data_IF_182491582104
#
_entry.id   IF_182491582104
#
_cell.length_a   1.000
_cell.length_b   1.000
_cell.length_c   1.000
_cell.angle_alpha   90.00
_cell.angle_beta   90.00
_cell.angle_gamma   90.00
#
_symmetry.space_group_name_H-M   'P 1'
#
loop_
_entity.id
_entity.type
_entity.pdbx_description
1 polymer ?
#
# COMPACT_ATOMS: atom_id res chain seq x y z
N UNK A 1 -4.43 4.69 -0.87
CA UNK A 1 -5.92 4.67 -0.78
C UNK A 1 -6.33 4.37 0.73
N UNK A 2 -7.17 5.31 1.07
CA UNK A 2 -7.82 4.79 1.84
C UNK A 2 -8.67 3.56 1.99
N UNK A 3 -8.50 2.37 2.98
CA UNK A 3 -8.85 1.64 3.18
C UNK A 3 -10.98 1.93 3.41
N UNK A 4 -11.69 0.96 2.54
CA UNK A 4 -13.23 1.21 2.71
C UNK A 4 -13.33 0.25 3.66
N UNK A 5 -14.07 1.13 4.40
CA UNK A 5 -14.69 0.78 6.05
C UNK A 5 -15.63 -0.33 5.52
N UNK A 6 -15.49 -1.72 6.45
CA UNK A 6 -16.35 -2.45 6.35
C UNK A 6 -17.45 -2.42 6.72
N UNK A 7 -19.09 -3.03 6.15
CA UNK A 7 -20.09 -2.76 6.53
C UNK A 7 -20.63 -2.84 7.88
N UNK A 8 -19.73 -3.78 9.05
CA UNK A 8 -19.63 -3.85 10.34
C UNK A 8 -19.49 -2.53 11.17
N UNK A 9 -18.16 -1.91 10.42
CA UNK A 9 -17.80 -0.17 11.18
C UNK A 9 -19.03 0.28 10.62
N UNK A 10 -19.71 0.81 9.70
CA UNK A 10 -20.55 1.37 8.94
C UNK A 10 -21.52 1.42 9.97
N UNK A 11 -21.62 0.37 10.47
CA UNK A 11 -23.31 0.32 11.28
C UNK A 11 -22.49 0.63 12.92
N UNK A 12 -21.33 -0.17 13.49
CA UNK A 12 -20.73 0.42 14.88
C UNK A 12 -20.81 2.01 15.01
N UNK A 13 -20.16 2.94 13.58
CA UNK A 13 -20.41 4.25 13.60
C UNK A 13 -21.82 4.85 13.93
N UNK A 14 -22.86 4.40 13.88
CA UNK A 14 -24.03 4.59 13.91
C UNK A 14 -24.74 4.25 15.25
N UNK A 15 -23.83 3.44 16.01
CA UNK A 15 -24.51 3.12 17.35
C UNK A 15 -23.43 3.25 18.49
N UNK A 16 -22.76 4.41 18.26
CA UNK A 16 -21.78 4.64 19.53
C UNK A 16 -22.94 6.22 20.25
N UNK A 17 -22.44 6.08 21.52
CA UNK A 17 -23.28 6.73 22.52
C UNK A 17 -22.29 7.81 23.06
N UNK A 18 -22.44 8.80 22.87
CA UNK A 18 -21.14 9.94 24.46
C UNK A 18 -22.24 10.75 24.58
N UNK A 19 -21.31 10.00 26.24
CA UNK A 19 -21.87 10.41 27.72
C UNK A 19 -20.98 11.84 27.85
N UNK A 20 -22.03 13.21 27.95
CA UNK A 20 -21.23 14.19 28.32
C UNK A 20 -20.91 14.57 29.84
N UNK A 21 -21.28 14.06 30.68
CA UNK A 21 -21.17 13.72 32.17
C UNK A 21 -20.28 13.28 32.54
N UNK A 22 -19.80 12.07 31.72
CA UNK A 22 -18.48 11.18 31.94
C UNK A 22 -17.39 11.29 31.17
N UNK A 23 -18.12 12.35 30.22
CA UNK A 23 -16.97 12.43 28.92
C UNK A 23 -16.41 11.17 28.14
N UNK A 24 -17.11 10.43 27.86
CA UNK A 24 -17.04 9.18 27.36
C UNK A 24 -17.70 8.91 26.56
N UNK A 25 -17.17 8.02 25.11
CA UNK A 25 -17.69 7.48 24.11
C UNK A 25 -17.71 5.85 23.87
N UNK A 26 -19.27 5.43 24.41
CA UNK A 26 -19.41 4.09 24.51
C UNK A 26 -19.57 3.28 22.97
N UNK A 27 -18.70 2.31 22.42
CA UNK A 27 -19.06 1.88 21.27
C UNK A 27 -19.72 0.21 21.91
N UNK A 28 -20.89 -0.34 21.44
CA UNK A 28 -21.64 -1.10 21.60
C UNK A 28 -20.63 -2.19 20.30
N UNK A 29 -20.18 -2.80 20.11
CA UNK A 29 -20.12 -4.03 19.55
C UNK A 29 -20.94 -5.14 19.23
N UNK A 30 -21.58 -5.73 20.23
CA UNK A 30 -21.85 -7.08 20.57
C UNK A 30 -22.84 -7.12 19.27
N UNK A 31 -23.84 -6.71 18.31
CA UNK A 31 -24.29 -7.00 17.36
C UNK A 31 -23.69 -7.06 16.45
N UNK A 32 -22.57 -6.76 15.91
CA UNK A 32 -21.57 -6.83 14.75
C UNK A 32 -20.66 -7.32 14.86
N UNK A 33 -19.77 -7.10 15.87
CA UNK A 33 -18.58 -7.74 15.93
C UNK A 33 -18.23 -8.02 17.44
N UNK A 34 -18.82 -9.46 17.93
CA UNK A 34 -19.27 -9.72 19.43
C UNK A 34 -18.04 -9.72 20.24
N UNK A 35 -16.85 -10.28 19.55
CA UNK A 35 -15.58 -10.65 19.83
C UNK A 35 -14.48 -9.13 20.76
N UNK A 36 -15.33 -8.40 20.37
CA UNK A 36 -15.18 -6.69 21.27
C UNK A 36 -15.65 -6.55 21.79
N UNK A 37 -17.27 -7.22 22.58
CA UNK A 37 -17.86 -6.84 23.60
C UNK A 37 -18.45 -4.77 23.27
N UNK A 38 -18.37 -4.56 24.79
CA UNK A 38 -19.04 -3.00 24.68
C UNK A 38 -17.09 -2.72 25.21
N UNK A 39 -16.64 -1.35 24.86
CA UNK A 39 -15.78 -1.04 25.02
C UNK A 39 -16.51 0.47 25.10
N UNK A 40 -15.42 1.38 26.06
CA UNK A 40 -15.48 2.63 26.55
C UNK A 40 -13.78 3.37 25.76
N UNK A 41 -14.61 4.96 25.30
CA UNK A 41 -12.83 5.97 24.79
C UNK A 41 -13.18 6.95 25.50
N UNK A 42 -12.48 7.29 26.49
CA UNK A 42 -12.38 8.84 26.71
C UNK A 42 -12.18 9.61 26.09
N UNK A 43 -12.71 10.96 26.71
CA UNK A 43 -12.49 12.42 25.84
C UNK A 43 -11.19 12.50 26.10
N UNK A 44 -10.67 14.01 25.22
CA UNK A 44 -9.50 14.25 25.10
C UNK A 44 -8.89 14.56 27.06
N UNK A 45 -9.96 15.31 27.00
CA UNK A 45 -8.90 15.94 28.68
C UNK A 45 -9.26 14.90 29.37
N UNK A 46 -10.04 13.41 29.75
CA UNK A 46 -9.48 12.59 30.27
C UNK A 46 -8.83 11.74 30.25
N UNK A 47 -8.06 11.55 28.61
CA UNK A 47 -6.76 10.50 28.64
C UNK A 47 -6.10 11.57 28.50
N UNK A 48 -5.45 12.86 28.67
CA UNK A 48 -4.54 13.46 29.25
C UNK A 48 -4.13 13.54 30.99
N UNK A 49 -5.12 13.66 31.51
CA UNK A 49 -5.52 14.02 33.11
C UNK A 49 -5.33 12.23 33.94
N UNK A 50 -5.84 11.25 32.93
CA UNK A 50 -6.12 9.97 33.24
C UNK A 50 -4.83 9.35 34.23
N UNK A 51 -5.13 8.51 35.30
CA UNK A 51 -4.14 7.39 35.63
C UNK A 51 -4.07 6.44 35.56
N UNK A 52 -5.62 5.95 34.66
CA UNK A 52 -5.62 4.87 34.98
C UNK A 52 -5.10 4.01 34.00
N UNK A 53 -4.62 2.87 33.68
CA UNK A 53 -4.01 1.87 32.48
C UNK A 53 -4.79 2.41 31.39
N UNK A 54 -3.54 1.94 29.98
CA UNK A 54 -3.94 2.55 29.13
C UNK A 54 -5.40 0.71 28.42
N UNK A 55 -6.63 1.25 28.21
CA UNK A 55 -7.55 -0.26 27.92
C UNK A 55 -6.85 -0.76 26.32
N UNK A 56 -6.57 -1.89 26.22
CA UNK A 56 -6.49 -2.49 25.23
C UNK A 56 -7.82 -2.48 23.94
N UNK A 57 -7.49 -1.59 23.23
CA UNK A 57 -8.34 -1.13 22.24
C UNK A 57 -8.14 -2.51 21.09
N UNK A 58 -9.27 -2.44 20.34
CA UNK A 58 -9.07 -3.25 18.88
C UNK A 58 -8.40 -2.54 18.38
N UNK A 59 -7.64 -3.51 17.75
CA UNK A 59 -6.61 -3.50 17.24
C UNK A 59 -6.84 -2.68 15.19
N UNK A 60 -7.78 -3.37 14.81
CA UNK A 60 -7.91 -3.48 13.60
C UNK A 60 -9.45 -2.46 13.07
N UNK A 61 -9.44 -1.73 14.27
CA UNK A 61 -11.08 -0.49 13.92
C UNK A 61 -10.78 0.97 13.69
N UNK A 62 -10.58 1.57 12.87
CA UNK A 62 -10.46 2.96 11.88
C UNK A 62 -11.60 3.69 12.50
N UNK A 63 -11.52 3.90 13.54
CA UNK A 63 -12.62 4.24 14.86
C UNK A 63 -12.32 5.83 14.22
N UNK A 64 -10.80 6.67 13.91
CA UNK A 64 -11.18 8.29 13.30
C UNK A 64 -11.59 8.18 11.97
N UNK A 65 -11.61 7.19 11.05
CA UNK A 65 -12.27 7.65 9.87
C UNK A 65 -13.61 6.79 9.68
N UNK A 66 -14.02 6.55 10.63
CA UNK A 66 -16.09 6.61 10.88
C UNK A 66 -17.08 7.97 10.30
N UNK A 67 -17.84 7.88 9.54
CA UNK A 67 -18.73 8.48 9.36
C UNK A 67 -19.33 9.74 10.53
N UNK A 68 -19.19 10.70 10.45
CA UNK A 68 -19.24 11.58 11.88
C UNK A 68 -20.90 11.69 12.08
N UNK A 69 -21.42 10.80 12.54
CA UNK A 69 -23.15 10.23 13.22
C UNK A 69 -22.85 11.89 14.74
N UNK A 70 -23.94 12.14 15.15
CA UNK A 70 -23.72 12.94 15.96
C UNK A 70 -23.08 13.07 17.38
N UNK A 71 -22.95 11.65 18.05
CA UNK A 71 -22.13 11.38 19.14
C UNK A 71 -21.15 11.13 18.44
N UNK A 72 -20.45 10.85 17.65
CA UNK A 72 -18.95 10.51 17.08
C UNK A 72 -18.37 11.52 16.99
N UNK A 73 -19.08 12.61 16.20
CA UNK A 73 -18.88 14.09 15.81
C UNK A 73 -18.42 15.09 17.44
N UNK A 74 -19.65 14.72 18.68
CA UNK A 74 -19.23 15.37 19.77
C UNK A 74 -17.54 15.12 20.52
N UNK A 75 -17.57 13.67 20.64
CA UNK A 75 -16.60 12.92 21.07
C UNK A 75 -14.88 13.84 19.99
N UNK A 76 -14.91 13.60 18.50
CA UNK A 76 -14.10 14.04 18.05
C UNK A 76 -13.60 15.41 17.60
N UNK A 77 -14.69 16.43 18.59
CA UNK A 77 -14.82 18.09 18.77
C UNK A 77 -13.60 18.16 19.82
N UNK A 78 -13.42 17.28 20.57
CA UNK A 78 -12.43 17.18 22.09
C UNK A 78 -11.17 17.23 21.71
N UNK A 79 -10.71 16.27 20.09
CA UNK A 79 -9.44 15.93 20.40
C UNK A 79 -8.47 17.17 19.16
N UNK A 80 -8.10 17.65 19.32
CA UNK A 80 -7.07 18.48 18.50
C UNK A 80 -7.25 18.07 16.89
N UNK A 81 -7.39 18.74 15.62
CA UNK A 81 -8.00 18.03 14.39
C UNK A 81 -6.74 17.44 13.79
N UNK A 82 -5.10 18.32 14.00
CA UNK A 82 -4.08 17.94 13.69
C UNK A 82 -3.68 16.48 13.89
N UNK A 83 -4.13 15.90 15.25
CA UNK A 83 -4.09 14.98 16.49
C UNK A 83 -4.85 14.05 15.79
N UNK A 84 -5.68 13.75 15.22
CA UNK A 84 -6.93 13.19 14.46
C UNK A 84 -6.03 12.85 13.53
N UNK A 85 -5.89 13.49 12.42
CA UNK A 85 -5.52 13.29 11.20
C UNK A 85 -3.97 12.35 11.16
N UNK A 86 -2.89 12.59 12.09
CA UNK A 86 -1.63 12.34 12.29
C UNK A 86 -2.36 10.83 12.85
N UNK A 87 -3.09 10.16 13.49
CA UNK A 87 -3.82 9.33 14.52
C UNK A 87 -4.35 8.52 13.21
N UNK A 88 -5.42 8.79 12.41
CA UNK A 88 -5.88 8.20 11.10
C UNK A 88 -4.19 8.04 10.00
N UNK A 89 -3.62 8.10 9.77
CA UNK A 89 -2.52 8.00 8.99
C UNK A 89 -2.72 6.22 8.87
N UNK A 90 -2.72 5.96 10.56
CA UNK A 90 -2.52 3.93 10.50
C UNK A 90 -3.83 3.11 10.18
N UNK A 91 -4.25 2.82 10.05
CA UNK A 91 -5.08 1.80 9.82
C UNK A 91 -5.38 0.92 11.49
N UNK A 92 -4.30 0.59 11.78
CA UNK A 92 -4.20 -0.12 13.02
C UNK A 92 -3.40 0.99 14.10
N UNK A 93 -4.00 0.18 15.58
CA UNK A 93 -3.75 0.88 16.61
C UNK A 93 -4.46 2.38 17.06
N UNK A 94 -5.17 2.59 15.68
CA UNK A 94 -5.45 4.31 16.34
C UNK A 94 -5.89 4.60 17.54
N UNK A 95 -6.68 3.89 18.16
CA UNK A 95 -7.07 4.69 19.66
C UNK A 95 -5.85 4.28 20.60
N UNK A 96 -5.11 2.98 20.33
CA UNK A 96 -3.77 3.58 21.24
C UNK A 96 -3.18 4.49 21.14
N UNK A 97 -2.86 5.02 19.79
CA UNK A 97 -1.91 5.50 19.56
C UNK A 97 -2.22 6.86 20.16
N UNK A 98 -3.88 7.87 19.99
CA UNK A 98 -4.36 8.76 20.32
C UNK A 98 -4.45 8.79 21.96
N UNK A 99 -4.71 7.64 22.09
CA UNK A 99 -4.86 7.61 23.69
C UNK A 99 -3.10 8.11 24.20
N UNK A 100 -2.09 7.07 24.02
CA UNK A 100 -1.39 7.42 24.20
C UNK A 100 -0.42 9.27 24.10
N UNK A 101 -0.85 9.43 23.08
CA UNK A 101 -0.33 11.20 22.58
C UNK A 101 -1.38 12.03 23.55
N UNK A 102 -2.19 11.24 23.70
CA UNK A 102 -3.34 11.86 24.88
C UNK A 102 -2.74 12.56 26.40
N UNK A 103 -2.35 11.32 26.63
CA UNK A 103 -1.22 11.36 27.77
C UNK A 103 -0.27 11.78 28.03
N UNK A 104 0.87 10.94 27.11
CA UNK A 104 2.22 11.52 27.00
C UNK A 104 2.26 12.45 26.12
N UNK A 105 2.88 13.71 26.47
CA UNK A 105 3.48 14.86 25.71
C UNK A 105 4.47 14.81 24.69
N UNK A 106 5.47 13.51 25.20
CA UNK A 106 6.50 13.41 24.68
C UNK A 106 6.40 12.82 23.33
N UNK A 107 5.17 11.72 23.69
CA UNK A 107 4.99 10.64 22.53
C UNK A 107 3.82 11.65 21.35
N UNK A 108 3.23 12.92 21.97
CA UNK A 108 2.72 13.73 21.20
C UNK A 108 3.42 14.45 19.73
N UNK A 109 4.72 15.04 20.73
CA UNK A 109 5.97 15.52 20.17
C UNK A 109 6.60 14.56 18.71
N UNK A 110 6.93 13.12 19.58
CA UNK A 110 7.13 11.77 18.91
C UNK A 110 6.39 11.93 17.01
N UNK A 111 4.82 12.00 17.92
CA UNK A 111 3.87 11.63 16.35
C UNK A 111 3.98 13.16 15.48
N UNK A 112 4.10 14.39 16.03
CA UNK A 112 4.14 15.51 15.12
C UNK A 112 5.76 15.23 14.03
N UNK A 113 6.52 15.12 14.72
CA UNK A 113 8.15 14.94 13.87
C UNK A 113 8.47 13.62 13.35
N UNK A 114 7.78 12.53 14.25
CA UNK A 114 7.92 11.57 13.41
C UNK A 114 6.92 10.70 13.73
N UNK A 115 5.82 10.48 12.69
CA UNK A 115 4.59 9.55 12.95
C UNK A 115 4.72 8.07 13.19
N UNK A 116 5.40 7.86 11.93
CA UNK A 116 5.47 6.42 11.93
C UNK A 116 6.44 5.43 12.89
N UNK A 117 7.30 6.94 13.68
CA UNK A 117 8.32 6.42 15.00
C UNK A 117 7.11 6.19 15.92
N UNK A 118 6.70 6.60 16.33
CA UNK A 118 5.30 6.76 17.27
C UNK A 118 4.47 5.44 17.27
N UNK A 119 3.75 5.62 16.07
CA UNK A 119 2.85 4.21 15.41
C UNK A 119 3.58 2.89 15.82
N UNK A 120 5.34 2.89 15.68
CA UNK A 120 5.83 1.50 15.52
C UNK A 120 6.29 1.34 17.37
N UNK A 121 5.90 2.48 17.94
CA UNK A 121 6.72 2.28 19.47
C UNK A 121 5.22 1.67 20.00
N UNK A 122 4.08 2.41 19.62
CA UNK A 122 2.65 1.86 20.30
C UNK A 122 2.33 0.69 19.67
N UNK A 123 2.56 0.52 18.69
CA UNK A 123 2.07 -1.27 17.93
C UNK A 123 3.51 -2.03 18.36
N UNK A 124 3.90 -2.11 19.38
CA UNK A 124 5.06 -2.98 19.50
C UNK A 124 4.44 -4.06 21.04
N UNK A 125 4.99 -4.89 21.02
CA UNK A 125 4.75 -5.56 22.55
C UNK A 125 5.44 -5.25 23.69
N UNK A 126 5.98 -3.86 23.67
CA UNK A 126 6.46 -3.50 24.91
C UNK A 126 5.43 -3.12 25.60
N UNK A 127 5.48 -3.21 27.24
CA UNK A 127 4.68 -2.73 28.18
C UNK A 127 4.72 -1.39 28.09
N UNK A 128 3.68 -0.53 28.75
CA UNK A 128 3.14 0.95 28.78
C UNK A 128 4.61 1.74 29.50
N UNK A 129 4.82 1.10 30.54
CA UNK A 129 6.05 1.17 31.20
C UNK A 129 7.69 1.18 30.36
N UNK A 130 7.52 0.11 29.89
CA UNK A 130 8.32 -0.06 28.82
C UNK A 130 8.83 1.46 27.80
N UNK A 131 7.60 1.57 27.14
CA UNK A 131 7.54 2.49 26.41
C UNK A 131 7.60 3.75 27.13
N UNK A 132 7.03 4.17 28.05
CA UNK A 132 7.30 5.52 28.87
C UNK A 132 9.14 5.68 29.07
N UNK A 133 9.75 4.53 29.50
CA UNK A 133 10.75 4.73 29.61
C UNK A 133 11.65 5.18 28.42
N UNK A 134 11.34 4.49 27.09
CA UNK A 134 11.66 4.81 26.11
C UNK A 134 11.90 6.07 25.45
N UNK A 135 10.62 7.05 26.06
CA UNK A 135 10.01 8.29 25.82
C UNK A 135 10.71 9.43 26.49
N UNK A 136 11.80 8.66 27.24
CA UNK A 136 13.46 9.27 27.99
C UNK A 136 14.27 9.46 27.46
N UNK A 137 14.64 8.74 26.43
CA UNK A 137 15.81 7.69 25.81
C UNK A 137 15.79 8.84 24.92
N UNK A 138 17.12 8.91 24.21
CA UNK A 138 17.49 9.24 22.87
C UNK A 138 16.97 8.61 21.59
N UNK A 139 16.46 9.38 20.81
CA UNK A 139 15.58 8.81 19.73
C UNK A 139 16.34 7.83 18.88
N UNK A 140 17.60 7.92 18.65
CA UNK A 140 18.37 6.74 18.39
C UNK A 140 18.58 5.34 19.03
N UNK A 141 18.23 5.35 20.25
CA UNK A 141 18.10 4.07 21.46
C UNK A 141 16.77 3.62 21.21
N UNK A 142 15.56 4.37 20.90
CA UNK A 142 14.15 4.53 20.44
C UNK A 142 14.16 3.17 19.16
N UNK A 143 14.49 3.77 18.20
CA UNK A 143 14.51 2.79 17.29
C UNK A 143 15.15 1.48 16.90
N UNK A 144 16.40 1.60 17.88
CA UNK A 144 16.89 0.71 17.90
C UNK A 144 16.44 -0.49 19.20
N UNK A 145 15.76 -0.17 20.08
CA UNK A 145 14.70 -0.90 20.81
C UNK A 145 13.67 -1.66 19.78
N UNK A 146 13.30 -1.09 18.65
CA UNK A 146 12.25 -1.05 17.79
C UNK A 146 12.47 -1.71 16.84
N UNK A 147 13.96 -2.63 16.69
CA UNK A 147 14.63 -3.57 15.65
C UNK A 147 15.02 -2.56 15.00
N UNK A 148 15.16 -1.42 14.59
CA UNK A 148 15.47 -0.52 13.55
C UNK A 148 17.01 -0.17 13.85
N UNK A 149 17.84 0.43 12.98
CA UNK A 149 19.43 0.90 13.18
C UNK A 149 19.60 1.89 13.94
N UNK A 150 20.07 2.15 15.04
CA UNK A 150 19.90 2.56 16.13
C UNK A 150 21.27 4.24 15.62
N UNK A 151 20.74 4.32 14.26
CA UNK A 151 21.37 5.61 13.47
C UNK A 151 20.99 7.12 13.24
N UNK A 152 21.47 7.96 13.15
CA UNK A 152 20.91 9.47 12.85
C UNK A 152 20.40 9.38 12.30
N UNK A 153 20.98 9.08 11.07
CA UNK A 153 20.45 8.58 9.63
C UNK A 153 18.80 7.84 9.73
N UNK A 154 18.35 6.96 10.43
CA UNK A 154 17.29 6.10 10.47
C UNK A 154 15.97 7.36 11.26
N UNK A 155 16.71 7.93 12.04
CA UNK A 155 15.89 9.21 12.56
C UNK A 155 15.51 10.40 11.97
N UNK A 156 16.50 10.65 11.14
CA UNK A 156 16.26 11.65 10.24
C UNK A 156 15.37 11.35 8.80
N UNK A 157 15.53 9.63 8.11
CA UNK A 157 14.51 9.30 7.51
C UNK A 157 13.00 9.50 7.76
N UNK A 158 13.23 8.98 9.37
CA UNK A 158 11.62 8.81 9.60
C UNK A 158 11.39 10.15 9.79
N UNK A 159 11.87 11.28 10.06
CA UNK A 159 11.09 12.78 10.19
C UNK A 159 10.88 13.16 8.65
N UNK A 160 12.00 12.31 7.59
CA UNK A 160 11.95 12.66 6.31
C UNK A 160 9.75 12.41 5.41
N UNK A 161 9.76 11.58 6.25
CA UNK A 161 8.24 10.77 5.38
C UNK A 161 7.28 11.55 5.58
N UNK A 162 6.45 12.01 4.51
CA UNK A 162 5.16 12.26 4.63
C UNK A 162 4.49 11.56 3.70
N UNK A 163 4.12 10.35 4.09
CA UNK A 163 2.98 9.85 4.16
C UNK A 163 1.45 10.47 4.24
N UNK A 164 0.23 9.99 3.46
CA UNK A 164 -0.95 10.01 3.70
C UNK A 164 -1.66 9.09 4.03
N UNK A 165 -1.00 7.60 4.02
CA UNK A 165 -1.83 6.51 4.55
C UNK A 165 -0.73 5.43 4.93
N UNK A 166 -0.40 4.42 5.70
CA UNK A 166 0.23 3.50 6.03
C UNK A 166 0.04 2.22 6.07
N UNK A 167 -0.26 1.69 4.93
CA UNK A 167 -0.87 0.36 4.58
C UNK A 167 0.72 -0.90 5.12
N UNK A 168 0.34 -2.03 5.47
CA UNK A 168 1.39 -2.89 5.71
C UNK A 168 2.34 -2.80 4.79
N UNK A 169 1.84 -2.99 3.70
CA UNK A 169 2.56 -2.86 2.06
C UNK A 169 3.72 -1.55 2.10
N UNK A 170 2.97 -0.52 2.96
CA UNK A 170 3.81 0.92 3.00
C UNK A 170 4.96 0.96 4.07
N UNK A 171 4.37 -0.07 5.21
CA UNK A 171 5.42 -0.49 6.31
C UNK A 171 6.39 -1.08 6.05
N UNK A 172 6.51 -1.90 4.96
CA UNK A 172 7.16 -2.98 4.78
C UNK A 172 8.25 -2.56 3.88
N UNK A 173 8.01 -1.41 3.26
CA UNK A 173 8.39 -0.62 2.81
C UNK A 173 9.58 0.47 3.33
N UNK A 174 9.02 0.68 3.89
CA UNK A 174 9.60 1.39 5.38
C UNK A 174 10.69 0.57 5.80
N UNK A 175 10.46 -0.22 6.49
CA UNK A 175 11.48 -1.39 7.13
C UNK A 175 12.16 -1.93 6.40
N UNK A 176 11.85 -1.93 4.76
CA UNK A 176 13.45 -2.57 3.42
C UNK A 176 14.15 -1.39 2.95
N UNK A 177 13.42 0.09 3.39
CA UNK A 177 14.44 1.35 3.37
C UNK A 177 15.26 1.40 4.13
N UNK A 178 15.15 1.43 5.54
CA UNK A 178 15.17 1.11 7.01
C UNK A 178 16.90 0.54 7.05
N UNK A 179 16.72 -0.88 6.72
CA UNK A 179 17.35 -1.70 6.78
C UNK A 179 18.27 -2.15 5.83
N UNK A 180 18.28 -1.70 4.31
CA UNK A 180 19.35 -1.23 3.34
C UNK A 180 19.73 -0.17 3.58
N UNK A 181 21.68 0.28 3.97
CA UNK A 181 21.96 1.19 3.87
C UNK A 181 22.06 1.87 2.47
N UNK A 182 22.38 1.20 1.62
CA UNK A 182 22.44 1.86 -0.14
C UNK A 182 20.99 2.88 0.05
N UNK A 183 19.88 2.16 0.35
CA UNK A 183 18.61 3.06 0.12
C UNK A 183 18.27 3.69 1.25
N UNK A 184 18.63 3.57 2.54
CA UNK A 184 18.52 5.02 3.13
C UNK A 184 19.08 5.88 2.98
N UNK A 185 20.77 5.72 2.34
CA UNK A 185 21.51 6.81 2.02
C UNK A 185 21.27 7.39 0.80
N UNK A 186 20.81 6.77 -0.05
CA UNK A 186 20.33 7.64 -0.88
C UNK A 186 18.75 8.25 -0.67
N UNK A 187 17.92 7.72 -0.10
CA UNK A 187 16.46 8.73 0.14
C UNK A 187 17.01 9.20 1.51
N UNK A 188 18.41 9.87 2.06
CA UNK A 188 18.55 10.85 2.66
C UNK A 188 18.83 12.42 1.52
N UNK A 189 19.36 12.19 0.18
CA UNK A 189 19.37 13.07 -0.17
C UNK A 189 17.82 13.78 -0.82
N UNK A 190 16.43 13.06 -0.56
CA UNK A 190 15.23 13.51 -0.79
C UNK A 190 15.23 14.62 0.63
N UNK A 191 14.82 15.46 -0.09
CA UNK A 191 14.18 16.79 1.18
C UNK A 191 12.73 16.33 1.72
N UNK A 192 12.12 15.09 0.94
CA UNK A 192 10.77 14.79 1.70
C UNK A 192 10.82 13.13 0.93
N UNK A 193 10.26 12.58 1.86
CA UNK A 193 9.80 10.93 1.24
C UNK A 193 8.60 10.73 1.56
N UNK A 194 7.84 10.82 0.13
CA UNK A 194 6.63 10.36 0.15
C UNK A 194 6.13 8.42 -0.14
N UNK A 195 5.06 8.15 -0.28
CA UNK A 195 4.71 6.78 -0.44
C UNK A 195 5.52 6.80 -1.95
N UNK A 196 5.44 7.61 -2.24
CA UNK A 196 5.90 7.03 -4.04
C UNK A 196 7.38 7.14 -4.52
N UNK A 197 7.97 7.56 -3.97
CA UNK A 197 9.82 7.79 -3.39
C UNK A 197 10.28 6.38 -2.89
N UNK A 198 8.99 6.08 -1.73
CA UNK A 198 9.25 5.35 -0.67
C UNK A 198 8.80 3.48 -1.56
N UNK A 199 8.47 3.65 -2.39
CA UNK A 199 7.35 2.19 -3.20
C UNK A 199 8.78 1.88 -4.59
N UNK A 200 9.31 3.39 -5.01
CA UNK A 200 10.60 2.95 -6.16
C UNK A 200 11.60 2.51 -5.17
N UNK A 201 12.14 2.99 -4.39
CA UNK A 201 13.31 2.49 -3.51
C UNK A 201 12.92 1.04 -3.19
N UNK A 202 11.82 0.62 -2.65
CA UNK A 202 11.66 -0.47 -1.85
C UNK A 202 11.55 -1.58 -3.36
N UNK A 203 11.24 -1.20 -4.09
CA UNK A 203 10.73 -2.10 -5.38
C UNK A 203 11.74 -2.12 -6.54
N UNK A 204 12.48 -1.35 -6.59
CA UNK A 204 13.38 -1.07 -8.02
C UNK A 204 14.86 -0.37 -7.50
N UNK A 205 15.40 -1.07 -6.70
CA UNK A 205 17.09 -0.77 -6.20
C UNK A 205 17.46 0.21 -7.16
N UNK A 206 17.58 -0.55 -8.35
CA UNK A 206 18.92 0.24 -9.38
C UNK A 206 18.34 1.46 -9.84
N UNK A 207 17.10 2.28 -8.92
CA UNK A 207 16.67 3.73 -9.25
C UNK A 207 16.67 4.43 -8.65
N UNK A 208 17.60 3.80 -7.37
CA UNK A 208 17.49 4.50 -6.54
C UNK A 208 18.40 5.84 -6.26
N UNK A 209 18.20 6.93 -5.89
CA UNK A 209 18.95 8.35 -5.95
C UNK A 209 19.21 8.62 -7.56
N UNK A 210 18.70 8.36 -8.82
CA UNK A 210 18.62 8.03 -9.93
C UNK A 210 17.71 9.54 -10.73
N UNK A 211 18.16 9.76 -11.42
CA UNK A 211 17.53 11.02 -12.44
C UNK A 211 15.89 10.85 -12.25
N UNK A 212 15.57 9.81 -12.68
CA UNK A 212 14.63 9.05 -13.17
C UNK A 212 13.74 9.82 -11.21
N UNK A 213 14.26 8.43 -10.04
CA UNK A 213 13.90 8.56 -9.21
C UNK A 213 13.39 10.23 -8.48
N UNK A 214 14.32 10.71 -8.18
CA UNK A 214 14.42 12.10 -7.79
C UNK A 214 13.57 13.01 -8.55
N UNK A 215 12.99 12.95 -9.75
CA UNK A 215 12.09 13.22 -10.69
C UNK A 215 10.97 12.93 -10.11
N UNK A 216 10.14 11.99 -9.91
CA UNK A 216 9.03 11.34 -9.80
C UNK A 216 8.87 11.38 -8.05
N UNK A 217 9.96 11.29 -7.37
CA UNK A 217 9.18 12.08 -6.19
C UNK A 217 9.47 13.33 -6.04
N UNK A 218 9.83 14.20 -6.80
CA UNK A 218 9.09 15.70 -6.50
C UNK A 218 7.52 15.62 -7.24
N UNK A 219 7.10 14.70 -7.71
CA UNK A 219 5.69 15.27 -8.38
C UNK A 219 4.82 14.78 -7.81
N UNK A 220 3.37 15.14 -7.22
CA UNK A 220 2.22 14.38 -6.78
C UNK A 220 2.20 13.75 -6.82
N UNK A 221 1.85 12.40 -6.29
CA UNK A 221 1.13 11.07 -6.24
C UNK A 221 -0.02 11.17 -6.35
N UNK A 222 -0.26 10.63 -7.37
CA UNK A 222 -1.83 10.51 -7.41
C UNK A 222 -2.28 9.01 -7.33
N UNK A 223 -3.04 8.44 -6.33
CA UNK A 223 -2.96 6.81 -6.46
C UNK A 223 -2.91 5.77 -7.58
N UNK A 224 -3.46 6.11 -8.51
CA UNK A 224 -3.48 5.55 -10.15
C UNK A 224 -2.56 5.92 -11.03
N UNK A 225 -2.03 7.03 -10.40
CA UNK A 225 -0.83 7.25 -11.74
C UNK A 225 0.26 6.69 -11.05
N UNK A 226 0.27 6.09 -9.30
CA UNK A 226 1.31 5.69 -8.92
C UNK A 226 1.39 4.36 -9.22
N UNK A 227 0.57 3.65 -9.40
CA UNK A 227 0.12 2.48 -9.65
C UNK A 227 0.26 1.75 -11.34
N UNK A 228 -0.22 2.64 -12.01
CA UNK A 228 0.40 2.89 -13.38
C UNK A 228 1.47 3.19 -14.12
N UNK A 229 2.45 3.94 -13.04
CA UNK A 229 4.00 3.58 -13.28
C UNK A 229 4.92 2.89 -12.79
N UNK A 230 4.36 2.51 -12.03
CA UNK A 230 5.15 1.18 -11.19
C UNK A 230 4.87 0.23 -11.95
N UNK A 231 3.28 -0.24 -12.65
CA UNK A 231 3.12 -1.26 -13.34
C UNK A 231 4.08 -0.89 -14.83
N UNK A 232 4.41 -0.18 -15.03
CA UNK A 232 5.12 0.21 -16.54
C UNK A 232 6.29 -0.16 -16.01
N UNK A 233 7.29 0.47 -14.95
CA UNK A 233 9.01 -0.02 -14.46
C UNK A 233 8.96 -1.32 -14.21
N UNK A 234 8.05 -2.40 -14.19
CA UNK A 234 7.64 -3.63 -13.34
C UNK A 234 7.97 -4.03 -15.06
N UNK A 235 7.24 -3.87 -15.58
CA UNK A 235 7.09 -3.98 -17.23
C UNK A 235 8.26 -4.20 -17.75
N UNK A 236 9.19 -2.64 -17.51
CA UNK A 236 10.15 -1.96 -18.75
C UNK A 236 11.45 -3.25 -18.02
N UNK A 237 11.34 -3.47 -16.50
CA UNK A 237 12.44 -4.06 -16.15
C UNK A 237 12.27 -5.58 -16.25
N UNK A 238 10.67 -6.34 -16.47
CA UNK A 238 10.77 -7.86 -17.17
C UNK A 238 11.32 -7.71 -18.19
N UNK A 239 10.35 -7.05 -18.95
CA UNK A 239 11.25 -6.77 -20.43
C UNK A 239 12.92 -6.84 -20.71
N UNK A 240 13.28 -6.23 -20.15
CA UNK A 240 14.89 -6.30 -20.21
C UNK A 240 15.26 -7.41 -19.38
N UNK A 241 15.32 -7.86 -18.33
CA UNK A 241 15.66 -9.43 -17.51
C UNK A 241 15.50 -10.54 -18.83
N UNK A 242 13.95 -10.66 -19.42
CA UNK A 242 13.67 -11.57 -20.81
C UNK A 242 14.88 -11.30 -21.65
N UNK A 243 14.88 -10.07 -22.00
CA UNK A 243 15.69 -9.74 -23.66
C UNK A 243 17.07 -10.14 -23.36
N UNK A 244 17.49 -10.31 -21.91
CA UNK A 244 18.60 -10.33 -21.03
C UNK A 244 19.65 -8.88 -21.92
N UNK A 245 19.21 -7.73 -21.64
CA UNK A 245 19.89 -6.58 -22.27
C UNK A 245 21.23 -6.25 -20.68
N UNK A 246 22.09 -5.86 -21.57
CA UNK A 246 23.47 -4.99 -20.52
C UNK A 246 22.89 -4.54 -19.99
N UNK A 247 23.72 -4.18 -18.32
CA UNK A 247 23.14 -3.17 -17.46
C UNK A 247 22.98 -1.31 -18.28
N UNK A 248 24.15 -1.85 -18.87
CA UNK A 248 23.94 -0.09 -19.74
C UNK A 248 22.58 0.28 -20.32
N UNK A 249 22.04 -0.39 -21.03
CA UNK A 249 20.91 -0.33 -21.45
C UNK A 249 20.24 -0.06 -20.65
N UNK A 250 19.87 -1.27 -19.63
CA UNK A 250 18.82 -0.91 -18.18
C UNK A 250 19.11 0.27 -17.19
N UNK A 251 20.35 1.11 -17.42
CA UNK A 251 21.10 2.30 -16.80
C UNK A 251 20.17 3.42 -17.21
N UNK A 252 19.80 3.47 -19.08
CA UNK A 252 19.13 4.14 -19.30
C UNK A 252 17.99 4.85 -18.61
N UNK A 253 17.00 3.91 -17.88
CA UNK A 253 15.54 3.76 -17.24
C UNK A 253 15.74 5.10 -16.26
N UNK A 254 17.24 4.49 -15.39
CA UNK A 254 17.36 5.66 -14.53
C UNK A 254 17.83 7.10 -14.66
N UNK A 255 18.08 6.96 -16.65
CA UNK A 255 18.54 8.30 -16.81
C UNK A 255 17.13 9.23 -17.28
N UNK A 256 16.25 8.84 -17.58
CA UNK A 256 14.99 8.98 -17.98
C UNK A 256 15.12 10.19 -16.63
N UNK A 257 14.33 11.49 -17.27
CA UNK A 257 13.77 12.64 -16.50
C UNK A 257 11.66 12.45 -16.46
N UNK A 258 11.28 11.91 -17.10
CA UNK A 258 9.78 11.48 -17.17
C UNK A 258 9.61 9.73 -17.71
N UNK A 259 8.04 9.39 -17.49
CA UNK A 259 7.75 8.43 -17.82
C UNK A 259 7.35 7.62 -19.10
N UNK A 260 7.39 8.86 -19.99
CA UNK A 260 7.28 8.86 -21.15
C UNK A 260 8.70 8.42 -22.16
N UNK A 261 9.67 8.76 -21.50
CA UNK A 261 10.97 8.27 -21.59
C UNK A 261 11.35 6.77 -21.38
N UNK A 262 10.87 6.34 -20.40
CA UNK A 262 10.95 4.96 -19.76
C UNK A 262 9.70 4.09 -21.22
N UNK A 263 8.30 4.60 -21.33
CA UNK A 263 7.42 4.48 -22.24
C UNK A 263 8.08 4.23 -23.72
N UNK A 264 9.14 5.16 -24.04
CA UNK A 264 9.70 4.80 -25.16
C UNK A 264 10.90 4.15 -25.20
N UNK A 265 11.42 4.01 -24.76
CA UNK A 265 12.58 2.70 -24.55
C UNK A 265 11.90 1.50 -24.14
N UNK A 266 10.76 1.09 -23.25
CA UNK A 266 10.27 -0.26 -23.15
C UNK A 266 9.42 -0.43 -24.76
N UNK A 267 9.05 0.57 -25.27
CA UNK A 267 8.63 0.76 -26.75
C UNK A 267 9.35 0.26 -28.24
N UNK A 268 10.62 0.75 -27.58
CA UNK A 268 11.73 0.57 -28.64
C UNK A 268 12.18 -0.86 -28.44
N UNK A 269 12.41 -1.01 -27.18
CA UNK A 269 12.89 -3.11 -27.01
C UNK A 269 11.98 -3.89 -27.06
N UNK A 270 10.75 -3.62 -27.06
CA UNK A 270 9.24 -4.84 -27.56
C UNK A 270 9.87 -5.06 -29.10
N UNK A 271 9.97 -3.84 -30.12
CA UNK A 271 9.59 -3.97 -31.90
C UNK A 271 10.17 -4.71 -32.31
N UNK A 272 11.61 -5.44 -31.76
CA UNK A 272 12.51 -5.91 -32.31
C UNK A 272 11.99 -7.68 -32.32
N UNK A 273 11.46 -8.31 -31.46
CA UNK A 273 11.21 -9.50 -31.28
C UNK A 273 9.63 -10.01 -31.58
N UNK A 274 8.77 -8.50 -32.57
CA UNK A 274 7.53 -9.42 -33.14
C UNK A 274 7.27 -9.55 -34.42
N UNK A 275 8.04 -10.57 -35.00
CA UNK A 275 7.65 -11.55 -36.60
C UNK A 275 5.96 -10.52 -37.08
N UNK A 276 5.55 -11.72 -38.04
CA UNK A 276 4.28 -11.61 -38.49
C UNK A 276 3.41 -12.48 -37.65
N UNK A 277 2.42 -11.96 -36.86
CA UNK A 277 1.68 -13.10 -36.03
C UNK A 277 0.27 -12.89 -36.56
N UNK A 278 -0.20 -14.22 -36.81
CA UNK A 278 -2.28 -14.02 -36.83
C UNK A 278 -3.05 -12.77 -35.87
N UNK A 279 -4.10 -12.09 -36.60
CA UNK A 279 -4.80 -11.31 -36.27
C UNK A 279 -5.84 -12.26 -34.58
N UNK A 280 -5.60 -11.78 -33.37
CA UNK A 280 -6.15 -12.62 -32.43
C UNK A 280 -7.72 -11.68 -32.17
N UNK A 281 -8.82 -12.86 -32.56
CA UNK A 281 -10.57 -11.89 -32.54
C UNK A 281 -10.70 -12.19 -30.99
N UNK A 282 -10.92 -11.37 -30.13
CA UNK A 282 -11.52 -11.28 -28.95
C UNK A 282 -13.65 -11.19 -28.68
N UNK A 283 -13.46 -11.66 -27.72
CA UNK A 283 -15.35 -11.45 -27.40
C UNK A 283 -15.47 -11.30 -26.00
N UNK A 284 -16.78 -10.64 -25.45
CA UNK A 284 -17.09 -10.26 -24.18
C UNK A 284 -17.25 -11.18 -23.05
N UNK A 285 -16.63 -13.03 -23.18
CA UNK A 285 -16.58 -13.65 -22.59
C UNK A 285 -15.43 -14.34 -22.39
N UNK A 286 -14.43 -13.75 -21.20
CA UNK A 286 -13.14 -14.15 -20.96
C UNK A 286 -12.85 -15.80 -21.54
N UNK A 287 -11.46 -15.82 -22.67
CA UNK A 287 -11.02 -16.65 -23.24
C UNK A 287 -9.56 -17.27 -23.06
N UNK A 288 -9.26 -18.70 -22.45
CA UNK A 288 -7.75 -18.77 -22.03
C UNK A 288 -6.79 -18.54 -23.31
N UNK A 289 -6.31 -18.08 -23.45
CA UNK A 289 -5.19 -18.23 -24.34
C UNK A 289 -3.78 -19.12 -24.41
N UNK A 290 -3.81 -20.07 -24.48
CA UNK A 290 -2.77 -21.60 -24.43
C UNK A 290 -1.95 -21.50 -25.42
N UNK A 291 -1.87 -20.91 -26.69
CA UNK A 291 -0.83 -21.10 -27.55
C UNK A 291 -0.15 -19.71 -27.39
N UNK A 292 1.42 -20.53 -28.22
CA UNK A 292 2.30 -19.08 -27.95
C UNK A 292 1.96 -17.34 -29.06
N UNK A 293 1.31 -18.09 -30.32
CA UNK A 293 1.19 -17.57 -31.05
C UNK A 293 -0.18 -16.46 -30.81
N UNK A 294 -0.95 -17.03 -29.68
CA UNK A 294 -2.09 -16.14 -29.42
C UNK A 294 -1.71 -14.89 -28.28
N UNK A 295 -0.62 -15.44 -27.62
CA UNK A 295 0.27 -14.83 -26.66
C UNK A 295 0.86 -13.85 -27.25
N UNK A 296 1.38 -13.72 -28.08
CA UNK A 296 2.47 -12.84 -28.84
C UNK A 296 1.38 -11.89 -29.84
N UNK A 297 0.40 -12.93 -30.18
CA UNK A 297 -0.46 -11.41 -31.48
C UNK A 297 -1.26 -10.40 -29.94
N UNK A 298 -2.02 -10.96 -28.65
CA UNK A 298 -2.35 -10.31 -27.58
C UNK A 298 -1.49 -9.22 -27.42
N UNK A 299 -0.11 -9.95 -27.13
CA UNK A 299 1.19 -8.69 -27.06
C UNK A 299 0.91 -7.79 -27.71
N UNK A 300 0.59 -7.40 -29.10
CA UNK A 300 0.71 -6.61 -29.84
C UNK A 300 -0.44 -6.12 -30.28
N UNK A 301 -1.27 -6.73 -29.36
CA UNK A 301 -2.98 -5.90 -29.57
C UNK A 301 -2.68 -4.57 -28.57
N UNK A 302 -2.04 -5.31 -27.39
CA UNK A 302 -1.96 -4.11 -26.50
C UNK A 302 -0.77 -3.29 -26.20
N UNK A 303 -0.01 -3.80 -27.12
CA UNK A 303 1.75 -2.87 -26.71
C UNK A 303 1.61 -3.58 -25.64
N UNK A 304 2.08 -5.13 -25.35
CA UNK A 304 2.77 -5.00 -23.73
C UNK A 304 3.49 -6.29 -24.08
N UNK A 305 4.12 -6.93 -23.67
CA UNK A 305 4.88 -8.00 -23.49
C UNK A 305 4.72 -9.19 -22.55
N UNK A 306 3.64 -9.83 -22.92
CA UNK A 306 2.96 -10.82 -22.22
C UNK A 306 4.29 -12.00 -22.16
N UNK A 307 4.65 -12.24 -22.92
CA UNK A 307 5.90 -13.64 -23.26
C UNK A 307 6.66 -13.06 -22.06
N UNK A 308 6.87 -12.43 -21.11
CA UNK A 308 7.87 -12.38 -19.94
C UNK A 308 7.40 -13.49 -18.87
N UNK A 309 6.27 -13.99 -19.06
CA UNK A 309 5.69 -14.73 -18.44
C UNK A 309 4.99 -16.22 -18.85
N UNK A 310 5.77 -16.75 -19.58
CA UNK A 310 5.56 -17.76 -20.80
C UNK A 310 6.07 -19.40 -19.93
N UNK A 311 7.31 -18.92 -19.18
CA UNK A 311 7.73 -20.42 -18.92
C UNK A 311 7.22 -20.90 -17.93
N UNK A 312 6.46 -19.55 -16.74
CA UNK A 312 5.57 -20.04 -15.49
C UNK A 312 4.00 -20.80 -16.30
N UNK A 313 3.79 -20.11 -17.29
CA UNK A 313 2.66 -20.81 -17.85
C UNK A 313 2.53 -21.82 -18.19
N UNK A 314 3.96 -22.61 -19.20
CA UNK A 314 4.32 -23.75 -19.14
C UNK A 314 4.59 -25.16 -18.48
N UNK A 315 4.75 -24.61 -17.05
CA UNK A 315 5.30 -24.81 -15.75
C UNK A 315 3.82 -24.95 -15.06
N UNK A 316 3.00 -24.50 -15.60
CA UNK A 316 1.26 -24.55 -15.18
C UNK A 316 1.16 -23.58 -13.69
N UNK A 317 2.19 -22.60 -13.58
CA UNK A 317 1.87 -21.79 -12.49
C UNK A 317 0.76 -20.39 -12.57
N UNK A 318 0.77 -19.94 -14.03
CA UNK A 318 -0.26 -18.55 -14.41
C UNK A 318 -1.22 -19.32 -15.60
N UNK A 319 -1.78 -18.72 -15.57
CA UNK A 319 -2.59 -19.00 -16.69
C UNK A 319 -3.21 -17.39 -17.15
N UNK A 320 -3.04 -17.39 -18.90
CA UNK A 320 -3.46 -16.07 -19.62
C UNK A 320 -4.70 -15.78 -19.97
N UNK A 321 -5.63 -15.10 -19.72
CA UNK A 321 -7.26 -14.80 -20.10
C UNK A 321 -7.26 -13.78 -20.57
N UNK A 322 -8.16 -13.32 -22.18
CA UNK A 322 -8.43 -12.32 -22.97
C UNK A 322 -10.02 -11.82 -22.63
N UNK A 323 -10.23 -10.65 -22.75
CA UNK A 323 -11.96 -10.35 -23.17
C UNK A 323 -12.23 -9.14 -23.84
N UNK A 324 -12.86 -8.93 -24.88
CA UNK A 324 -13.26 -7.21 -25.03
C UNK A 324 -14.15 -6.63 -24.23
N UNK A 325 -13.74 -5.82 -23.46
CA UNK A 325 -14.56 -5.14 -22.38
C UNK A 325 -15.38 -3.97 -23.00
N UNK A 326 -16.05 -3.01 -22.85
CA UNK A 326 -16.27 -2.11 -23.78
C UNK A 326 -15.64 -1.77 -25.24
N UNK A 327 -15.40 -2.57 -25.63
CA UNK A 327 -14.57 -2.59 -27.40
C UNK A 327 -13.08 -2.01 -26.46
N UNK A 328 -12.81 -2.66 -26.04
CA UNK A 328 -10.93 -2.91 -25.26
C UNK A 328 -10.88 -3.84 -24.98
N UNK A 329 -9.37 -4.43 -25.73
CA UNK A 329 -8.94 -5.73 -25.53
C UNK A 329 -8.16 -5.67 -23.53
N UNK A 330 -9.21 -6.30 -23.18
CA UNK A 330 -8.69 -6.50 -21.45
C UNK A 330 -7.92 -7.76 -21.61
N UNK A 331 -6.58 -7.87 -20.69
CA UNK A 331 -6.42 -9.31 -20.40
C UNK A 331 -5.60 -9.42 -18.74
N UNK A 332 -5.97 -10.50 -18.12
CA UNK A 332 -5.63 -11.05 -16.96
C UNK A 332 -4.33 -12.39 -16.78
N UNK A 333 -3.51 -11.69 -16.43
CA UNK A 333 -2.10 -12.89 -16.13
C UNK A 333 -2.96 -13.41 -14.44
N UNK A 334 -3.70 -14.75 -14.27
CA UNK A 334 -3.73 -15.09 -13.03
C UNK A 334 -2.37 -15.90 -12.79
N UNK A 335 -2.62 -16.09 -11.01
CA UNK A 335 -1.70 -17.21 -10.44
C UNK A 335 -2.64 -18.61 -10.71
N UNK A 336 -2.30 -19.92 -11.01
CA UNK A 336 -2.95 -20.80 -10.38
C UNK A 336 -2.34 -21.69 -9.59
N UNK A 337 -3.10 -22.07 -8.65
CA UNK A 337 -3.37 -22.02 -7.23
C UNK A 337 -2.32 -23.56 -7.03
N UNK A 338 -1.34 -23.86 -7.89
CA UNK A 338 -0.17 -25.07 -7.70
C UNK A 338 0.49 -24.81 -6.21
N UNK A 339 0.00 -25.44 -5.15
CA UNK A 339 0.69 -25.32 -3.59
C UNK A 339 0.29 -23.84 -2.85
N UNK A 340 -1.24 -23.68 -2.94
CA UNK A 340 -1.98 -23.25 -1.74
C UNK A 340 -3.02 -24.25 -1.63
N UNK A 341 -3.59 -23.68 -0.76
CA UNK A 341 -4.25 -24.57 0.20
C UNK A 341 -6.01 -24.39 -0.18
N UNK A 342 -6.53 -25.47 -0.18
CA UNK A 342 -7.69 -25.35 -0.96
C UNK A 342 -8.79 -25.11 -0.49
N UNK A 343 -8.88 -23.73 -0.11
CA UNK A 343 -9.78 -22.34 0.08
C UNK A 343 -9.26 -21.23 -0.38
N UNK A 344 -7.94 -21.05 -1.28
CA UNK A 344 -7.57 -20.03 -2.00
C UNK A 344 -7.74 -19.09 -2.80
N UNK A 345 -8.84 -18.78 -3.20
CA UNK A 345 -8.81 -17.92 -4.40
C UNK A 345 -8.41 -17.66 -5.37
N UNK A 346 -8.00 -17.64 -6.72
CA UNK A 346 -6.76 -17.87 -7.52
C UNK A 346 -6.86 -15.79 -7.70
N UNK A 347 -5.51 -15.67 -7.36
CA UNK A 347 -4.85 -13.86 -7.55
C UNK A 347 -5.25 -13.73 -8.47
N UNK A 348 -5.32 -12.05 -9.30
CA UNK A 348 -4.35 -11.75 -9.97
C UNK A 348 -3.90 -11.12 -10.24
N UNK A 349 -1.96 -11.29 -10.82
CA UNK A 349 -1.14 -11.18 -11.00
C UNK A 349 -0.85 -10.24 -11.73
N UNK A 350 -1.49 -10.00 -13.05
CA UNK A 350 -1.36 -8.90 -13.89
C UNK A 350 -2.66 -8.50 -14.56
N UNK A 351 -2.94 -7.07 -14.87
CA UNK A 351 -3.68 -7.24 -15.83
C UNK A 351 -3.35 -5.39 -17.11
N UNK A 352 -3.90 -5.42 -17.93
CA UNK A 352 -3.71 -4.82 -18.78
C UNK A 352 -5.10 -4.74 -20.00
N UNK A 353 -4.73 -3.14 -20.23
CA UNK A 353 -5.19 -2.74 -21.79
C UNK A 353 -4.69 -2.54 -22.57
N UNK A 354 -4.94 -2.19 -23.66
CA UNK A 354 -4.53 -1.38 -24.80
C UNK A 354 -2.93 0.02 -24.67
N UNK A 355 -2.21 0.04 -25.03
CA UNK A 355 -1.49 0.99 -24.50
C UNK A 355 -0.84 0.26 -23.33
N UNK A 356 0.01 -0.57 -23.38
CA UNK A 356 0.35 -0.67 -21.48
C UNK A 356 -0.10 -0.10 -20.42
N UNK A 357 -1.79 -0.27 -20.43
CA UNK A 357 -2.07 0.76 -19.23
C UNK A 357 -3.14 0.00 -18.65
N UNK A 358 -3.06 0.11 -17.03
CA UNK A 358 -4.33 -0.21 -15.89
C UNK A 358 -5.54 -0.24 -16.83
N UNK A 359 -6.34 -1.11 -16.26
CA UNK A 359 -7.65 -1.36 -16.83
C UNK A 359 -8.92 -0.35 -15.55
N UNK A 360 -10.16 0.00 -15.89
CA UNK A 360 -10.76 1.23 -15.45
C UNK A 360 -11.02 0.04 -13.76
N UNK A 361 -12.08 0.85 -13.08
CA UNK A 361 -12.66 0.28 -11.98
C UNK A 361 -13.89 -0.72 -12.65
N UNK A 362 -14.62 -0.72 -13.25
CA UNK A 362 -15.50 -1.11 -14.13
C UNK A 362 -15.16 -2.82 -14.60
N UNK A 363 -14.13 -2.78 -15.51
CA UNK A 363 -13.27 -3.60 -16.25
C UNK A 363 -12.20 -4.44 -15.23
N UNK A 364 -11.69 -3.76 -14.02
CA UNK A 364 -11.35 -4.62 -12.85
C UNK A 364 -12.79 -5.39 -12.12
N UNK A 365 -13.63 -4.59 -12.43
CA UNK A 365 -14.65 -5.21 -11.45
C UNK A 365 -15.46 -6.43 -12.15
N UNK A 366 -15.25 -6.06 -13.41
CA UNK A 366 -15.50 -7.31 -14.24
C UNK A 366 -15.34 -9.02 -13.73
N UNK A 367 -13.77 -8.65 -13.89
CA UNK A 367 -13.12 -9.22 -13.93
C UNK A 367 -12.90 -10.28 -12.81
N UNK A 368 -12.85 -9.23 -11.47
CA UNK A 368 -13.27 -9.92 -9.95
C UNK A 368 -14.20 -10.34 -10.15
N UNK A 369 -16.14 -10.32 -10.60
CA UNK A 369 -17.08 -10.95 -10.62
C UNK A 369 -17.19 -12.58 -11.07
N UNK A 370 -16.07 -11.97 -12.51
CA UNK A 370 -15.64 -13.10 -13.63
C UNK A 370 -14.89 -14.72 -12.62
N UNK A 371 -13.73 -13.93 -11.84
CA UNK A 371 -12.90 -15.04 -11.34
C UNK A 371 -13.69 -15.29 -10.20
N UNK A 372 -14.68 -15.06 -9.31
CA UNK A 372 -15.87 -15.24 -8.38
C UNK A 372 -16.85 -16.05 -8.83
N UNK A 373 -17.58 -16.23 -9.96
CA UNK A 373 -18.33 -16.99 -10.71
C UNK A 373 -17.63 -17.89 -11.32
N UNK A 374 -16.21 -18.37 -11.33
CA UNK A 374 -15.85 -19.58 -12.18
C UNK A 374 -16.07 -20.44 -11.18
N UNK A 375 -15.84 -20.49 -10.01
CA UNK A 375 -15.36 -21.24 -8.55
C UNK A 375 -16.71 -21.91 -8.01
N UNK A 376 -18.10 -21.22 -8.65
CA UNK A 376 -19.06 -21.36 -8.13
C UNK A 376 -20.20 -22.71 -9.38
N UNK A 377 -19.35 -23.28 -9.67
CA UNK A 377 -20.17 -24.49 -10.96
C UNK A 377 -19.19 -25.84 -10.45
#
# INVERSE_FOLDING_TARGET
MKPVLSTQERQLAKHCFWDDEAQTLWVDCRRWMPKYGVFSIPGWDAMMMGSEPIPDYPKNLSVLEWSSYSQLSFWKKQIPAWVLESCALFPTHQLHLLHYVGRYPQLLELLDHSPMLAWRLVASKLTEADIVALLQDKRTQVVEQLGWPGKKETVQFLRKLRLRYVTSEISEFVETCILDEARLSALQTLPRVNSMALSLAARFPQLIGSRLHVSLAQLPCRPMQCQSMIAQLEDTFRLAAFLQLPTEEVNKIGQCRYLVDVEKIYQAWWSFELGDSGILTLNKKPVQLTEYASWMALSRLQSHYWLTDWADFQAGKVSLWAAEIEGVAVAVLREEAAGLDDDEMPKIRRIRQPENQLPSSQQLSFWHLWLVGKESF
#
